data_IF_500127126953
#
_entry.id   IF_500127126953
#
_cell.length_a   1.000
_cell.length_b   1.000
_cell.length_c   1.000
_cell.angle_alpha   90.00
_cell.angle_beta   90.00
_cell.angle_gamma   90.00
#
_symmetry.space_group_name_H-M   'P 1'
#
loop_
_entity.id
_entity.type
_entity.pdbx_description
1 polymer ?
#
# COMPACT_ATOMS: atom_id res chain seq x y z
N UNK A 1 -10.80 -1.59 35.40
CA UNK A 1 -9.56 -2.29 34.02
C UNK A 1 -10.93 -2.90 33.23
N UNK A 2 -10.65 -1.92 32.11
CA UNK A 2 -11.17 -2.67 30.74
C UNK A 2 -10.96 -3.78 30.58
N UNK A 3 -11.80 -4.88 30.07
CA UNK A 3 -11.53 -6.46 29.53
C UNK A 3 -11.22 -5.98 27.87
N UNK A 4 -10.24 -6.29 27.98
CA UNK A 4 -10.09 -6.17 26.56
C UNK A 4 -10.53 -7.28 25.79
N UNK A 5 -11.37 -6.99 25.08
CA UNK A 5 -12.18 -8.03 23.83
C UNK A 5 -11.18 -8.79 23.07
N UNK A 6 -11.43 -10.22 23.13
CA UNK A 6 -10.27 -10.85 22.45
C UNK A 6 -10.91 -10.93 20.57
N UNK A 7 -10.82 -10.02 20.47
CA UNK A 7 -11.21 -10.06 18.74
C UNK A 7 -10.06 -11.03 18.42
N UNK A 8 -11.30 -12.44 17.85
CA UNK A 8 -10.57 -14.15 17.06
C UNK A 8 -10.20 -12.90 15.68
N UNK A 9 -9.23 -12.77 15.08
CA UNK A 9 -8.73 -12.69 14.34
C UNK A 9 -8.62 -13.34 13.28
N UNK A 10 -8.57 -14.94 13.51
CA UNK A 10 -8.67 -16.28 12.59
C UNK A 10 -9.68 -16.52 12.01
N UNK A 11 -10.99 -16.28 12.16
CA UNK A 11 -11.95 -16.50 11.75
C UNK A 11 -12.28 -16.98 9.88
N UNK A 12 -11.22 -15.96 9.41
CA UNK A 12 -10.90 -16.83 7.93
C UNK A 12 -9.69 -16.57 7.50
N UNK A 13 -9.56 -18.27 6.93
CA UNK A 13 -8.25 -18.70 6.42
C UNK A 13 -7.35 -17.53 5.63
N UNK A 14 -5.96 -17.33 6.68
CA UNK A 14 -4.88 -16.59 5.96
C UNK A 14 -4.61 -17.06 4.82
N UNK A 15 -5.17 -16.23 3.68
CA UNK A 15 -4.01 -16.82 2.34
C UNK A 15 -2.82 -16.80 2.44
N UNK A 16 -2.26 -17.70 2.52
CA UNK A 16 -0.38 -18.05 2.61
C UNK A 16 -0.09 -17.14 0.77
N UNK A 17 0.25 -15.89 1.00
CA UNK A 17 1.01 -15.16 -0.14
C UNK A 17 2.42 -16.19 -0.89
N UNK A 18 2.12 -15.71 -1.97
CA UNK A 18 3.16 -16.53 -2.16
C UNK A 18 3.88 -15.62 -2.39
N UNK A 19 4.95 -16.10 -2.34
CA UNK A 19 7.09 -15.07 -2.48
C UNK A 19 6.62 -13.49 -1.83
N UNK A 20 6.28 -13.78 -0.36
CA UNK A 20 6.34 -12.66 0.06
C UNK A 20 7.75 -11.91 0.43
N UNK A 21 7.60 -10.61 -0.02
CA UNK A 21 8.99 -10.01 -0.14
C UNK A 21 9.75 -9.69 2.11
N UNK A 22 8.80 -9.91 2.85
CA UNK A 22 8.78 -9.81 4.07
C UNK A 22 7.30 -10.06 4.87
N UNK A 23 7.96 -10.55 6.11
CA UNK A 23 7.05 -11.16 6.59
C UNK A 23 6.97 -10.46 8.50
N UNK A 24 6.08 -9.85 8.77
CA UNK A 24 6.10 -9.20 10.61
C UNK A 24 4.16 -9.81 10.91
N UNK A 25 4.49 -9.76 12.02
CA UNK A 25 3.34 -9.43 13.14
C UNK A 25 2.76 -8.00 13.07
N UNK A 26 1.49 -7.74 12.97
CA UNK A 26 0.97 -6.56 13.47
C UNK A 26 1.19 -6.06 15.14
N UNK A 27 1.72 -5.51 15.56
CA UNK A 27 1.54 -5.17 16.94
C UNK A 27 0.87 -4.65 17.81
N UNK A 28 -0.42 -4.00 17.17
CA UNK A 28 -1.84 -4.00 17.77
C UNK A 28 -2.81 -5.46 17.66
N UNK A 29 -2.99 -5.90 16.80
CA UNK A 29 -4.02 -7.00 16.42
C UNK A 29 -2.88 -8.11 16.64
N UNK A 30 -1.68 -8.09 16.36
CA UNK A 30 -0.94 -10.16 16.18
C UNK A 30 -1.10 -10.78 15.45
N UNK A 31 -1.97 -10.03 13.70
CA UNK A 31 -2.26 -11.15 13.18
C UNK A 31 -0.92 -11.18 11.78
N UNK A 32 -0.50 -12.28 11.51
CA UNK A 32 1.20 -12.59 10.59
C UNK A 32 0.06 -11.82 9.21
N UNK A 33 1.26 -10.63 8.48
CA UNK A 33 1.41 -10.04 7.33
C UNK A 33 2.79 -10.44 6.69
N UNK A 34 2.09 -10.37 5.38
CA UNK A 34 3.19 -10.46 4.65
C UNK A 34 3.05 -9.21 3.32
N UNK A 35 4.60 -8.82 3.24
CA UNK A 35 4.28 -7.71 1.89
C UNK A 35 4.70 -8.11 0.72
N UNK A 36 3.79 -8.60 -0.34
CA UNK A 36 4.44 -8.31 -1.21
C UNK A 36 5.27 -7.66 -2.53
N UNK A 37 4.73 -6.23 -2.22
CA UNK A 37 5.71 -5.39 -3.13
C UNK A 37 6.67 -4.63 -2.18
N UNK A 38 7.67 -4.43 -2.66
CA UNK A 38 9.18 -3.87 -2.27
C UNK A 38 9.21 -2.29 -2.55
N UNK A 39 9.65 -0.99 -2.04
CA UNK A 39 9.80 0.06 -2.12
C UNK A 39 11.04 0.60 -3.31
N UNK A 40 11.79 -0.81 -3.48
CA UNK A 40 12.81 -0.63 -4.39
C UNK A 40 11.94 -0.63 -6.09
N UNK A 41 12.54 -0.55 -6.87
CA UNK A 41 11.97 -0.51 -8.71
C UNK A 41 13.11 -1.65 -8.70
N UNK A 42 12.40 -3.27 -9.35
CA UNK A 42 12.96 -4.05 -9.65
C UNK A 42 13.01 -3.88 -11.13
N UNK A 43 14.28 -4.78 -11.58
CA UNK A 43 14.66 -4.58 -13.10
C UNK A 43 13.85 -4.42 -14.24
N UNK A 44 12.33 -5.40 -13.98
CA UNK A 44 11.09 -5.48 -14.72
C UNK A 44 10.72 -4.19 -15.05
N UNK A 45 10.63 -3.20 -13.50
CA UNK A 45 10.08 -2.45 -13.71
C UNK A 45 10.90 -0.87 -14.37
N UNK A 46 12.29 -1.26 -14.60
CA UNK A 46 13.22 -0.45 -15.29
C UNK A 46 13.08 -0.80 -16.90
N UNK A 47 12.68 -1.85 -17.05
CA UNK A 47 12.81 -2.19 -18.79
C UNK A 47 11.14 -2.01 -18.98
N UNK A 48 9.78 -1.89 -18.04
CA UNK A 48 9.33 -1.15 -18.67
C UNK A 48 9.39 0.16 -18.74
N UNK A 49 9.46 1.15 -17.65
CA UNK A 49 10.10 2.49 -18.06
C UNK A 49 10.80 3.13 -19.14
N UNK A 50 11.89 2.00 -19.44
CA UNK A 50 12.03 2.43 -20.86
C UNK A 50 11.60 1.96 -22.20
N UNK A 51 10.75 0.93 -22.17
CA UNK A 51 10.11 1.03 -23.56
C UNK A 51 8.77 1.78 -23.41
N UNK A 52 7.89 2.37 -22.40
CA UNK A 52 7.07 3.52 -22.17
C UNK A 52 7.38 4.87 -22.58
N UNK A 53 8.67 5.14 -21.82
CA UNK A 53 9.44 6.35 -22.64
C UNK A 53 9.74 5.90 -24.09
N UNK A 54 10.17 5.41 -24.41
CA UNK A 54 10.50 5.12 -26.10
C UNK A 54 9.12 4.94 -26.75
N UNK A 55 8.09 4.72 -26.73
CA UNK A 55 6.77 4.52 -26.81
C UNK A 55 6.45 5.81 -27.06
N UNK A 56 6.46 6.53 -25.96
CA UNK A 56 5.96 7.69 -25.93
C UNK A 56 6.86 9.09 -26.79
N UNK A 57 7.79 8.73 -26.81
CA UNK A 57 9.19 9.88 -27.48
C UNK A 57 8.46 10.01 -28.92
N UNK A 58 8.05 8.61 -29.41
CA UNK A 58 7.47 8.13 -30.87
C UNK A 58 6.51 8.96 -30.79
N UNK A 59 5.50 8.71 -30.18
CA UNK A 59 4.11 9.47 -30.60
C UNK A 59 3.96 10.57 -30.60
N UNK A 60 4.62 11.17 -29.61
CA UNK A 60 5.25 12.88 -29.60
C UNK A 60 5.76 13.15 -30.38
N UNK A 61 7.11 12.67 -31.19
CA UNK A 61 7.47 13.17 -31.93
C UNK A 61 7.12 14.33 -33.21
N UNK A 62 5.71 14.12 -34.03
CA UNK A 62 5.56 15.14 -34.75
C UNK A 62 5.28 16.17 -34.44
N UNK A 63 4.81 16.26 -32.58
CA UNK A 63 4.34 17.86 -32.38
C UNK A 63 5.46 18.57 -31.85
N UNK A 64 6.63 17.90 -30.89
CA UNK A 64 7.18 18.15 -29.86
C UNK A 64 9.22 18.39 -30.57
N UNK A 65 9.54 17.01 -31.75
CA UNK A 65 10.11 16.47 -32.00
C UNK A 65 11.47 16.54 -31.23
N UNK A 66 12.48 17.12 -31.00
CA UNK A 66 13.96 17.04 -30.07
C UNK A 66 13.08 17.66 -28.26
N UNK A 67 12.15 18.30 -28.00
CA UNK A 67 11.69 18.77 -26.98
C UNK A 67 11.26 17.14 -25.81
N UNK A 68 10.82 16.18 -26.85
CA UNK A 68 10.29 15.18 -26.23
C UNK A 68 11.29 14.36 -25.30
N UNK A 69 12.41 14.48 -25.13
CA UNK A 69 13.47 13.80 -24.37
C UNK A 69 12.91 14.09 -22.87
N UNK A 70 12.33 15.33 -22.91
CA UNK A 70 12.18 16.43 -21.08
C UNK A 70 10.47 14.93 -21.10
N UNK A 71 10.24 14.41 -21.40
CA UNK A 71 8.66 12.86 -21.34
C UNK A 71 9.77 12.06 -20.49
N UNK A 72 11.16 11.78 -20.53
CA UNK A 72 11.64 10.77 -19.85
C UNK A 72 12.14 10.67 -18.33
N UNK A 73 11.47 12.00 -18.05
CA UNK A 73 11.93 12.87 -16.50
C UNK A 73 10.15 12.34 -15.93
N UNK A 74 9.37 12.86 -16.23
CA UNK A 74 7.67 12.44 -16.07
C UNK A 74 7.69 11.33 -16.28
N UNK A 75 7.98 10.27 -16.91
CA UNK A 75 7.73 8.83 -16.67
C UNK A 75 8.56 8.31 -15.62
N UNK A 76 9.93 8.60 -15.72
CA UNK A 76 10.42 8.30 -14.93
C UNK A 76 10.11 8.36 -12.96
N UNK A 77 9.48 10.00 -13.20
CA UNK A 77 9.09 10.18 -11.89
C UNK A 77 7.47 9.62 -11.26
N UNK A 78 6.88 9.32 -12.63
CA UNK A 78 5.56 8.60 -12.23
C UNK A 78 5.84 7.28 -11.74
N UNK A 79 6.97 6.71 -12.60
CA UNK A 79 7.31 4.74 -12.26
C UNK A 79 7.63 5.22 -10.64
N UNK A 80 8.19 5.83 -10.48
CA UNK A 80 9.18 6.08 -8.55
C UNK A 80 7.62 6.42 -8.06
N UNK A 81 6.79 7.45 -8.08
CA UNK A 81 6.21 7.42 -7.26
C UNK A 81 5.15 6.17 -7.33
N UNK A 82 4.47 5.66 -8.79
CA UNK A 82 3.72 4.40 -8.42
C UNK A 82 3.90 3.61 -7.84
N UNK A 83 5.54 2.91 -7.91
CA UNK A 83 6.22 2.06 -7.05
C UNK A 83 6.07 2.59 -5.58
N UNK A 84 6.30 3.72 -5.35
CA UNK A 84 6.52 4.28 -3.71
C UNK A 84 5.11 4.76 -3.23
N UNK A 85 3.99 5.04 -3.84
CA UNK A 85 2.41 4.60 -3.77
C UNK A 85 1.98 2.99 -3.48
N UNK A 86 1.77 2.29 -4.57
CA UNK A 86 1.68 1.28 -4.24
C UNK A 86 2.10 0.22 -2.82
N UNK A 87 3.27 0.46 -2.46
CA UNK A 87 4.25 -0.02 -1.33
C UNK A 87 3.29 0.34 -0.35
N UNK A 88 3.00 2.01 -0.24
CA UNK A 88 2.13 2.32 1.32
C UNK A 88 0.96 2.40 1.26
N UNK A 89 0.11 2.16 0.00
CA UNK A 89 -1.09 1.32 0.24
C UNK A 89 -1.03 -0.27 1.16
N UNK A 90 0.13 -0.88 0.90
CA UNK A 90 -0.03 -2.33 1.17
C UNK A 90 0.73 -1.65 2.88
N UNK A 91 0.69 -0.49 3.95
CA UNK A 91 1.19 -0.26 5.00
C UNK A 91 0.06 -0.75 6.21
N UNK A 92 -0.90 -0.24 6.00
CA UNK A 92 -2.12 -0.21 6.94
C UNK A 92 -2.31 -1.40 7.04
N UNK A 93 -2.51 -2.10 8.44
CA UNK A 93 -3.38 -3.29 8.71
C UNK A 93 -4.96 -3.33 8.47
N UNK A 94 -5.30 -4.66 7.51
CA UNK A 94 -6.72 -4.73 6.86
C UNK A 94 -7.40 -5.28 8.24
N UNK A 95 -6.75 -5.55 8.96
CA UNK A 95 -7.98 -6.10 10.30
C UNK A 95 -8.19 -5.09 11.59
N UNK A 96 -6.94 -4.41 11.68
CA UNK A 96 -7.39 -3.07 13.11
C UNK A 96 -6.99 -1.64 12.10
N UNK A 97 -6.68 -1.36 11.12
CA UNK A 97 -6.10 -0.02 10.53
C UNK A 97 -4.96 0.69 10.84
N UNK A 98 -4.46 -0.47 11.69
CA UNK A 98 -3.24 0.31 12.40
C UNK A 98 -1.78 0.34 11.42
N UNK A 99 -1.23 1.84 11.16
CA UNK A 99 -0.15 2.12 10.31
C UNK A 99 1.65 2.46 11.42
N UNK A 100 2.29 1.46 11.22
CA UNK A 100 3.60 1.62 11.87
C UNK A 100 4.32 2.80 11.27
N UNK A 101 4.03 3.10 10.32
CA UNK A 101 4.55 4.16 9.88
C UNK A 101 4.28 5.94 10.45
N UNK A 102 3.14 5.99 10.64
CA UNK A 102 2.20 6.67 10.86
C UNK A 102 2.70 7.12 12.59
N UNK A 103 2.57 5.56 13.34
CA UNK A 103 3.17 5.54 14.66
C UNK A 103 4.82 6.00 15.09
N UNK A 104 5.50 5.34 13.91
CA UNK A 104 6.87 5.91 14.16
C UNK A 104 6.77 7.97 14.15
N UNK A 105 5.86 8.59 13.22
CA UNK A 105 6.19 9.75 13.05
C UNK A 105 5.32 10.60 14.06
N UNK A 106 4.34 10.44 14.37
CA UNK A 106 2.90 10.64 14.96
C UNK A 106 1.98 9.69 16.35
N UNK A 107 1.81 9.36 16.74
CA UNK A 107 0.82 8.36 17.59
C UNK A 107 -0.26 8.61 17.86
N UNK A 108 -0.59 10.36 17.69
CA UNK A 108 -1.87 10.87 18.29
C UNK A 108 -2.52 10.53 16.97
N UNK A 109 -2.00 10.65 15.50
CA UNK A 109 -2.74 10.69 14.29
C UNK A 109 -2.43 9.09 14.20
N UNK A 110 -1.95 8.33 14.75
CA UNK A 110 -1.79 6.81 14.52
C UNK A 110 -3.81 6.37 15.08
N UNK A 111 -3.80 7.14 16.43
CA UNK A 111 -4.58 6.54 17.34
C UNK A 111 -5.98 6.88 16.90
N UNK A 112 -5.97 8.01 15.82
CA UNK A 112 -6.99 8.75 15.14
C UNK A 112 -7.13 8.08 14.27
N UNK A 113 -6.45 7.08 13.58
CA UNK A 113 -6.55 6.83 12.27
C UNK A 113 -7.43 4.99 12.37
N UNK A 114 -7.01 4.61 13.41
CA UNK A 114 -7.62 3.20 14.29
C UNK A 114 -8.91 3.55 14.93
N UNK A 115 -9.06 4.72 15.52
CA UNK A 115 -10.41 4.98 15.68
C UNK A 115 -11.40 5.26 14.79
N UNK A 116 -11.01 5.95 13.33
CA UNK A 116 -11.36 5.76 12.14
C UNK A 116 -12.24 4.92 11.39
N UNK A 117 -10.77 3.78 11.72
CA UNK A 117 -11.02 2.53 11.03
C UNK A 117 -12.14 2.03 11.69
N UNK A 118 -12.26 1.75 12.73
CA UNK A 118 -13.52 1.27 13.92
C UNK A 118 -14.58 1.66 13.66
N UNK A 119 -14.48 2.82 13.65
CA UNK A 119 -15.85 3.89 13.42
C UNK A 119 -16.61 3.29 11.84
N UNK A 120 -15.69 3.69 11.24
CA UNK A 120 -15.76 2.96 10.13
C UNK A 120 -16.74 1.38 9.77
N UNK A 121 -16.41 0.74 10.51
CA UNK A 121 -17.07 -0.77 10.14
C UNK A 121 -18.07 -0.96 11.26
N UNK A 122 -18.24 -0.23 12.42
CA UNK A 122 -19.55 -0.52 13.20
C UNK A 122 -21.09 -0.52 12.64
N UNK A 123 -21.25 0.56 11.76
CA UNK A 123 -22.42 0.88 11.07
C UNK A 123 -23.23 -0.55 9.93
N UNK A 124 -22.12 -1.62 10.21
CA UNK A 124 -22.78 -2.53 9.72
C UNK A 124 -23.13 -4.14 10.43
N UNK A 125 -22.58 -3.98 11.34
CA UNK A 125 -22.77 -5.01 12.16
C UNK A 125 -24.46 -5.06 12.95
N UNK A 126 -25.00 -4.08 12.88
CA UNK A 126 -26.30 -4.15 13.21
C UNK A 126 -27.01 -4.52 12.11
N UNK A 127 -27.06 -4.64 11.05
CA UNK A 127 -28.52 -5.07 9.96
C UNK A 127 -27.72 -6.88 9.49
N UNK A 128 -26.77 -7.97 9.96
CA UNK A 128 -26.72 -8.82 10.00
C UNK A 128 -27.45 -9.80 10.91
N UNK A 129 -28.52 -9.24 11.81
CA UNK A 129 -28.82 -10.10 12.77
C UNK A 129 -30.64 -10.02 13.06
N UNK A 130 -30.93 -9.84 11.56
CA UNK A 130 -32.19 -9.77 11.38
C UNK A 130 -33.12 -10.57 11.16
#
# INVERSE_FOLDING_TARGET
>A
MKIRQVHNPLENRVFKYKNPSMEFYCPLCRTKRAFTSTPRMSVKNYFQCVLTTAFLMACFWPLMGFKSFFIFFFVWAAFEAGVRMNFRKEIPCPHCGFDASWYKKDVKKAHKIVTDFWQSKAPHENNAQG
#
